data_IF_738413847303
#
_entry.id   IF_738413847303
#
_cell.length_a   1.000
_cell.length_b   1.000
_cell.length_c   1.000
_cell.angle_alpha   90.00
_cell.angle_beta   90.00
_cell.angle_gamma   90.00
#
_symmetry.space_group_name_H-M   'P 1'
#
loop_
_entity.id
_entity.type
_entity.pdbx_description
1 polymer ?
#
# COMPACT_ATOMS: atom_id res chain seq x y z
N UNK A 1 27.75 -1.30 -2.42
CA UNK A 1 26.93 -0.04 -2.18
C UNK A 1 27.26 0.68 -1.01
N UNK A 2 27.97 1.77 -1.45
CA UNK A 2 28.75 2.64 0.04
C UNK A 2 27.88 2.73 1.32
N UNK A 3 27.88 3.22 2.53
CA UNK A 3 26.69 3.80 3.49
C UNK A 3 25.95 4.65 3.47
N UNK A 4 26.50 5.85 2.56
CA UNK A 4 25.68 7.11 2.15
C UNK A 4 25.11 6.53 1.66
N UNK A 5 24.76 6.11 0.01
CA UNK A 5 23.95 5.59 -0.84
C UNK A 5 23.17 4.54 -0.84
N UNK A 6 23.34 3.79 0.21
CA UNK A 6 22.22 3.29 1.07
C UNK A 6 21.32 3.77 1.26
N UNK A 7 21.74 5.32 2.58
CA UNK A 7 20.88 5.60 3.54
C UNK A 7 20.18 6.70 2.31
N UNK A 8 20.79 6.93 1.45
CA UNK A 8 19.77 8.34 0.37
C UNK A 8 18.81 7.11 -0.43
N UNK A 9 19.20 5.32 -1.01
CA UNK A 9 18.48 4.69 -1.68
C UNK A 9 16.94 4.35 -0.71
N UNK A 10 17.41 4.09 0.85
CA UNK A 10 15.99 3.61 1.75
C UNK A 10 15.48 4.83 1.51
N UNK A 11 15.98 6.26 1.75
CA UNK A 11 15.10 7.44 2.03
C UNK A 11 14.08 7.73 0.75
N UNK A 12 14.84 7.17 -0.31
CA UNK A 12 14.06 7.70 -1.70
C UNK A 12 13.09 6.29 -1.95
N UNK A 13 13.22 5.97 -1.28
CA UNK A 13 11.92 4.25 -1.10
C UNK A 13 11.04 4.72 -0.71
N UNK A 14 11.44 5.43 0.54
CA UNK A 14 10.23 5.85 1.45
C UNK A 14 9.59 6.63 1.37
N UNK A 15 9.89 7.69 0.30
CA UNK A 15 9.24 8.77 -0.32
C UNK A 15 8.37 8.77 -1.09
N UNK A 16 9.07 8.06 -1.46
CA UNK A 16 8.39 7.09 -3.35
C UNK A 16 7.23 6.52 -2.56
N UNK A 17 7.13 5.54 -1.69
CA UNK A 17 6.14 4.71 -0.92
C UNK A 17 4.82 5.45 0.02
N UNK A 18 5.71 6.34 0.83
CA UNK A 18 4.73 7.00 1.33
C UNK A 18 3.83 8.28 0.27
N UNK A 19 4.41 8.52 -0.86
CA UNK A 19 3.59 9.68 -1.93
C UNK A 19 2.51 9.00 -2.55
N UNK A 20 2.82 7.14 -2.62
CA UNK A 20 2.35 6.30 -3.72
C UNK A 20 0.86 6.18 -2.82
N UNK A 21 0.88 5.53 -1.50
CA UNK A 21 -0.42 5.55 -0.61
C UNK A 21 -1.13 6.48 -0.47
N UNK A 22 -0.18 7.70 0.23
CA UNK A 22 -1.28 8.98 0.33
C UNK A 22 -1.97 9.16 -1.03
N UNK A 23 -1.17 9.09 -2.43
CA UNK A 23 -2.10 8.98 -3.98
C UNK A 23 -3.18 7.97 -3.92
N UNK A 24 -2.98 7.13 -3.53
CA UNK A 24 -3.45 5.82 -3.72
C UNK A 24 -4.73 5.82 -2.62
N UNK A 25 -4.73 6.35 -1.73
CA UNK A 25 -6.04 6.64 -0.90
C UNK A 25 -6.66 7.89 -1.21
N UNK A 26 -6.32 8.80 -1.65
CA UNK A 26 -7.09 10.14 -2.13
C UNK A 26 -7.88 9.40 -3.24
N UNK A 27 -7.11 9.14 -4.12
CA UNK A 27 -8.16 8.87 -5.22
C UNK A 27 -9.29 7.59 -5.23
N UNK A 28 -9.43 7.17 -3.88
CA UNK A 28 -10.39 6.44 -3.80
C UNK A 28 -11.70 6.80 -3.08
N UNK A 29 -11.42 8.54 -2.62
CA UNK A 29 -12.85 9.54 -2.06
C UNK A 29 -13.01 10.23 -3.41
N UNK A 30 -12.49 10.32 -4.56
CA UNK A 30 -12.50 11.25 -5.93
C UNK A 30 -13.89 10.08 -6.79
N UNK A 31 -14.69 10.95 -6.76
CA UNK A 31 -15.82 9.87 -7.62
C UNK A 31 -15.11 9.59 -9.20
N UNK A 32 -15.14 8.21 -9.19
CA UNK A 32 -15.07 8.14 -11.10
C UNK A 32 -16.25 8.22 -11.58
N UNK A 33 -16.42 8.79 -13.28
CA UNK A 33 -17.14 8.83 -14.07
C UNK A 33 -18.15 7.93 -14.10
N UNK A 34 -19.24 7.37 -13.95
CA UNK A 34 -20.22 6.30 -14.38
C UNK A 34 -19.44 5.55 -15.88
N UNK A 35 -19.16 4.48 -15.80
CA UNK A 35 -18.81 3.95 -17.19
C UNK A 35 -20.29 3.79 -18.07
N UNK A 36 -19.65 4.23 -19.40
CA UNK A 36 -20.85 3.89 -20.65
C UNK A 36 -21.66 2.71 -20.39
N UNK A 37 -22.76 2.75 -20.74
CA UNK A 37 -23.93 2.15 -20.82
C UNK A 37 -23.83 1.08 -21.32
N UNK A 38 -23.08 1.11 -22.93
CA UNK A 38 -22.34 0.05 -23.42
C UNK A 38 -21.79 -0.73 -23.04
N UNK A 39 -20.41 -0.62 -22.53
CA UNK A 39 -19.64 -1.09 -21.14
C UNK A 39 -19.82 -1.62 -20.18
N UNK A 40 -21.25 -2.10 -19.82
CA UNK A 40 -22.00 -2.50 -18.58
C UNK A 40 -23.24 -3.95 -19.68
N UNK A 41 -22.98 -3.38 -20.81
CA UNK A 41 -23.59 -4.77 -21.56
C UNK A 41 -22.78 -5.45 -22.06
N UNK A 42 -21.70 -5.25 -22.29
CA UNK A 42 -20.69 -5.83 -23.16
C UNK A 42 -20.70 -7.53 -22.19
N UNK A 43 -20.50 -8.85 -22.92
CA UNK A 43 -20.26 -9.99 -22.30
C UNK A 43 -18.66 -9.52 -21.35
N UNK A 44 -18.54 -9.66 -20.00
CA UNK A 44 -17.32 -9.44 -19.54
C UNK A 44 -16.88 -10.59 -19.44
N UNK A 45 -15.34 -11.09 -19.49
CA UNK A 45 -14.65 -12.13 -19.07
C UNK A 45 -14.68 -12.47 -17.42
N UNK A 46 -15.29 -13.85 -17.07
CA UNK A 46 -15.19 -14.00 -15.60
C UNK A 46 -14.32 -13.47 -14.78
N UNK A 47 -12.79 -13.52 -14.92
CA UNK A 47 -11.95 -12.48 -14.34
C UNK A 47 -12.73 -11.31 -13.97
N UNK A 48 -12.67 -10.40 -15.00
CA UNK A 48 -13.68 -9.10 -14.54
C UNK A 48 -14.77 -8.74 -13.77
N UNK A 49 -15.62 -9.69 -14.09
CA UNK A 49 -16.85 -10.13 -12.87
C UNK A 49 -16.36 -10.22 -11.97
N UNK A 50 -15.64 -10.93 -11.27
CA UNK A 50 -15.22 -11.24 -9.95
C UNK A 50 -14.58 -10.10 -9.20
N UNK A 51 -13.77 -8.95 -9.63
CA UNK A 51 -12.98 -8.01 -9.87
C UNK A 51 -14.21 -7.30 -9.41
N UNK A 52 -14.87 -6.44 -10.53
CA UNK A 52 -16.33 -5.64 -10.22
C UNK A 52 -16.89 -6.36 -9.03
N UNK A 53 -16.95 -6.96 -8.91
CA UNK A 53 -18.09 -7.71 -7.42
C UNK A 53 -17.13 -7.26 -6.36
N UNK A 54 -16.15 -7.42 -6.49
CA UNK A 54 -15.23 -7.54 -4.91
C UNK A 54 -15.10 -6.18 -4.64
N UNK A 55 -14.88 -5.21 -5.65
CA UNK A 55 -14.70 -4.14 -5.53
C UNK A 55 -15.93 -2.94 -5.68
N UNK A 56 -17.46 -3.56 -6.07
CA UNK A 56 -18.70 -3.04 -5.94
C UNK A 56 -18.59 -3.39 -4.53
N UNK A 57 -18.79 -4.61 -3.77
CA UNK A 57 -18.94 -4.85 -2.73
C UNK A 57 -18.59 -4.17 -1.71
N UNK A 58 -17.13 -3.98 -1.85
CA UNK A 58 -16.26 -2.97 -0.67
C UNK A 58 -17.09 -1.89 -0.82
N UNK A 59 -17.31 -1.03 -1.91
CA UNK A 59 -17.90 0.17 -2.38
C UNK A 59 -19.22 0.64 -1.88
N UNK A 60 -19.99 -0.35 -2.24
CA UNK A 60 -21.37 -0.62 -2.16
C UNK A 60 -21.79 -0.63 -0.25
N UNK A 61 -21.26 -1.16 0.35
CA UNK A 61 -21.11 -1.44 1.60
C UNK A 61 -21.34 0.26 2.62
N UNK A 62 -20.12 1.07 1.96
CA UNK A 62 -19.81 2.16 2.77
C UNK A 62 -18.67 2.18 3.53
N UNK A 63 -18.34 0.83 3.92
CA UNK A 63 -17.45 0.54 5.16
C UNK A 63 -16.25 0.56 4.70
N UNK A 64 -15.47 -0.84 4.19
CA UNK A 64 -14.66 -0.65 4.08
C UNK A 64 -13.63 -0.11 2.78
N UNK A 65 -14.04 0.23 1.91
CA UNK A 65 -13.35 1.02 1.01
C UNK A 65 -12.94 2.23 1.07
N UNK A 66 -13.60 3.01 1.94
CA UNK A 66 -13.36 4.52 2.72
C UNK A 66 -12.21 4.06 3.67
N UNK A 67 -12.25 3.15 4.57
CA UNK A 67 -11.41 2.87 6.06
C UNK A 67 -9.82 2.59 4.96
N UNK A 68 -10.09 1.85 4.14
CA UNK A 68 -8.93 1.13 3.03
C UNK A 68 -8.17 2.54 2.78
N UNK A 69 -8.91 3.17 2.18
CA UNK A 69 -8.37 4.99 1.68
C UNK A 69 -7.98 6.02 2.89
N UNK A 70 -8.39 6.06 3.94
CA UNK A 70 -7.98 6.41 5.11
C UNK A 70 -6.42 5.66 5.54
N UNK A 71 -6.81 4.65 5.89
CA UNK A 71 -5.78 4.06 6.28
C UNK A 71 -4.22 3.64 5.18
N UNK A 72 -4.63 4.12 3.87
CA UNK A 72 -3.01 4.23 2.88
C UNK A 72 -2.85 5.57 3.18
N UNK A 73 -3.84 6.78 3.58
CA UNK A 73 -3.23 8.03 3.64
C UNK A 73 -2.45 8.01 5.11
N UNK A 74 -3.31 7.67 6.16
CA UNK A 74 -2.28 7.80 7.40
C UNK A 74 -1.10 7.11 7.27
N UNK A 75 -0.98 5.97 6.70
CA UNK A 75 -0.10 5.24 6.45
C UNK A 75 1.53 5.61 5.97
N UNK A 76 0.74 5.83 4.34
CA UNK A 76 1.64 7.27 3.42
C UNK A 76 2.08 8.54 4.35
N UNK A 77 1.48 9.25 4.86
CA UNK A 77 1.75 10.41 5.69
C UNK A 77 2.71 9.69 6.88
N UNK A 78 2.94 8.63 7.81
CA UNK A 78 3.84 8.44 8.69
C UNK A 78 4.80 8.58 8.17
N UNK A 79 4.76 7.22 6.80
CA UNK A 79 5.85 7.13 6.46
C UNK A 79 6.68 8.71 5.62
N UNK A 80 6.26 9.55 5.17
CA UNK A 80 6.30 10.99 5.08
C UNK A 80 7.30 11.66 6.37
N UNK A 81 6.60 11.69 7.45
CA UNK A 81 6.92 12.46 8.66
C UNK A 81 8.60 12.24 8.90
N UNK A 82 8.95 11.13 8.64
CA UNK A 82 10.50 11.17 8.94
C UNK A 82 10.21 10.35 10.21
N UNK A 83 9.83 10.85 11.24
CA UNK A 83 9.90 10.60 12.74
C UNK A 83 8.63 9.57 13.28
N UNK A 84 7.86 9.31 12.52
CA UNK A 84 6.68 8.10 12.59
C UNK A 84 7.06 7.47 11.52
N UNK A 85 8.26 7.40 10.78
CA UNK A 85 8.39 5.92 9.65
C UNK A 85 8.20 4.64 10.06
N UNK A 86 9.23 4.02 11.05
CA UNK A 86 8.97 2.91 10.91
C UNK A 86 7.65 2.27 11.48
N UNK A 87 6.96 3.48 12.47
CA UNK A 87 5.58 2.98 12.64
C UNK A 87 4.16 2.94 11.79
N UNK A 88 4.28 4.16 10.44
CA UNK A 88 3.69 3.55 9.17
C UNK A 88 4.19 2.62 8.43
N UNK A 89 5.42 2.10 8.17
CA UNK A 89 5.83 0.77 7.49
C UNK A 89 5.40 -0.32 8.03
N UNK A 90 5.30 -0.14 9.38
CA UNK A 90 4.65 -1.57 10.08
C UNK A 90 3.10 -1.57 9.73
N UNK A 91 2.41 -0.36 10.15
CA UNK A 91 1.08 -0.59 10.28
C UNK A 91 0.55 -0.67 7.99
N UNK A 92 1.39 -0.53 7.61
CA UNK A 92 1.29 -0.08 5.81
C UNK A 92 1.53 -1.66 5.34
N UNK A 93 2.15 -2.83 6.35
CA UNK A 93 2.21 -3.98 6.04
C UNK A 93 1.14 -4.98 5.54
N UNK A 94 0.10 -4.80 6.49
CA UNK A 94 -1.56 -5.76 6.16
C UNK A 94 -1.82 -4.56 4.69
N UNK A 95 -1.60 -3.66 4.38
CA UNK A 95 -2.11 -2.81 3.16
C UNK A 95 -1.82 -3.38 2.03
N UNK A 96 -0.18 -2.94 1.93
CA UNK A 96 0.93 -3.69 1.29
C UNK A 96 0.54 -5.26 0.72
N UNK A 97 0.53 -5.99 1.58
CA UNK A 97 -0.06 -7.55 1.41
C UNK A 97 -1.28 -7.81 1.29
N UNK A 98 -2.53 -7.13 1.50
CA UNK A 98 -3.42 -7.25 0.61
C UNK A 98 -3.76 -6.80 -0.59
N UNK A 99 -3.04 -5.95 -0.99
CA UNK A 99 -2.54 -5.46 -1.95
C UNK A 99 -2.33 -6.62 -3.24
N UNK A 100 -1.04 -6.68 -2.66
CA UNK A 100 -0.45 -8.14 -3.33
C UNK A 100 -1.14 -9.13 -3.85
N UNK A 101 -2.37 -9.61 -2.57
CA UNK A 101 -2.98 -10.87 -2.82
C UNK A 101 -4.12 -10.83 -3.16
N UNK A 102 -4.78 -9.43 -3.35
CA UNK A 102 -5.54 -9.35 -4.37
C UNK A 102 -5.31 -9.31 -5.85
N UNK A 103 -3.92 -8.68 -6.41
CA UNK A 103 -3.82 -9.05 -7.64
C UNK A 103 -3.14 -10.36 -7.72
N UNK A 104 -2.98 -11.24 -6.64
CA UNK A 104 -2.10 -12.62 -7.32
C UNK A 104 -3.46 -13.34 -7.13
N UNK A 105 -4.57 -13.33 -6.84
CA UNK A 105 -5.85 -14.14 -6.78
C UNK A 105 -6.92 -13.72 -7.63
N UNK A 106 -6.97 -12.01 -7.97
CA UNK A 106 -7.87 -11.78 -8.72
C UNK A 106 -7.40 -11.70 -10.00
N UNK A 107 -6.58 -10.91 -10.16
CA UNK A 107 -5.49 -10.18 -11.09
C UNK A 107 -4.16 -11.19 -12.00
N UNK A 108 -4.05 -12.02 -11.61
CA UNK A 108 -3.14 -12.96 -12.01
C UNK A 108 -2.22 -12.57 -13.28
N UNK A 109 -2.99 -12.53 -14.30
CA UNK A 109 -2.76 -12.35 -15.75
C UNK A 109 -2.14 -10.85 -16.44
N UNK A 110 -2.61 -9.92 -14.99
CA UNK A 110 -2.20 -8.79 -15.23
C UNK A 110 -0.46 -8.87 -14.30
N UNK A 111 0.41 -9.77 -14.90
CA UNK A 111 1.73 -9.81 -14.64
C UNK A 111 2.33 -8.06 -13.79
N UNK A 112 2.24 -6.84 -15.10
CA UNK A 112 3.12 -6.17 -14.71
C UNK A 112 2.41 -5.70 -13.49
N UNK A 113 0.98 -5.13 -13.06
CA UNK A 113 0.42 -4.99 -11.74
C UNK A 113 1.08 -6.12 -10.47
N UNK A 114 0.63 -7.17 -10.89
CA UNK A 114 1.77 -8.31 -9.25
C UNK A 114 3.04 -7.96 -9.41
N UNK A 115 4.02 -8.01 -10.27
CA UNK A 115 4.93 -7.63 -10.27
C UNK A 115 5.19 -6.26 -9.18
N UNK A 116 4.91 -4.88 -9.46
CA UNK A 116 4.65 -3.71 -9.07
C UNK A 116 4.20 -3.49 -7.68
N UNK A 117 3.21 -4.82 -7.29
CA UNK A 117 2.35 -4.83 -5.75
C UNK A 117 3.36 -5.73 -5.16
N UNK A 118 3.56 -6.50 -5.77
CA UNK A 118 4.82 -7.44 -4.93
C UNK A 118 6.39 -6.59 -4.39
N UNK A 119 6.89 -5.67 -5.33
CA UNK A 119 7.71 -4.98 -5.08
C UNK A 119 7.45 -3.98 -3.97
N UNK A 120 5.92 -3.33 -3.65
CA UNK A 120 5.79 -2.25 -3.05
C UNK A 120 5.47 -3.33 -1.62
N UNK A 121 4.89 -4.77 -1.54
CA UNK A 121 4.86 -5.15 -0.30
C UNK A 121 6.62 -5.33 0.08
N UNK A 122 7.37 -5.74 -0.70
CA UNK A 122 9.24 -6.25 -0.50
C UNK A 122 9.68 -4.89 -0.15
N UNK A 123 9.50 -4.02 -0.53
CA UNK A 123 10.19 -2.34 -0.62
C UNK A 123 9.65 -2.08 1.28
N UNK A 124 8.28 -1.76 1.38
CA UNK A 124 7.95 -2.14 2.61
C UNK A 124 8.37 -2.75 3.95
N UNK A 125 8.61 -4.29 3.70
CA UNK A 125 9.53 -4.70 4.77
C UNK A 125 11.10 -4.17 4.63
N UNK A 126 11.20 -4.31 3.47
CA UNK A 126 13.12 -4.03 3.11
C UNK A 126 13.45 -2.49 4.39
N UNK A 127 12.25 -2.05 4.08
CA UNK A 127 11.72 -0.36 5.20
C UNK A 127 12.40 -0.73 6.39
N UNK A 128 11.16 -1.93 6.94
CA UNK A 128 11.10 -2.25 8.23
C UNK A 128 12.66 -2.89 8.77
N UNK A 129 13.06 -3.47 8.07
CA UNK A 129 14.21 -4.36 8.32
C UNK A 129 15.48 -3.30 8.73
N UNK A 130 15.36 -2.62 7.36
CA UNK A 130 16.69 -1.59 7.94
C UNK A 130 16.56 -0.80 9.01
N UNK A 131 15.17 -0.43 8.81
CA UNK A 131 15.03 0.69 10.45
C UNK A 131 14.67 0.10 12.05
N UNK A 132 14.15 -1.44 11.69
CA UNK A 132 14.33 -2.08 12.88
C UNK A 132 15.61 -2.36 13.52
N UNK A 133 16.57 -2.28 13.56
CA UNK A 133 17.92 -2.37 13.84
C UNK A 133 18.39 -1.11 14.91
N UNK A 134 17.81 -0.08 14.24
CA UNK A 134 17.73 1.35 14.87
C UNK A 134 17.41 1.86 16.02
N UNK A 135 15.77 0.91 16.28
CA UNK A 135 15.43 0.97 17.81
C UNK A 135 16.03 0.26 18.52
N UNK A 136 16.26 -0.65 18.45
CA UNK A 136 17.01 -1.47 19.81
C UNK A 136 17.63 -0.41 20.81
N UNK A 137 18.29 0.52 20.21
CA UNK A 137 18.84 1.27 21.69
C UNK A 137 17.71 2.21 22.22
N UNK A 138 16.65 2.66 21.38
CA UNK A 138 15.55 3.23 21.88
C UNK A 138 14.86 2.19 23.06
N UNK A 139 14.27 1.14 22.89
CA UNK A 139 13.74 0.37 23.33
C UNK A 139 14.46 -0.53 24.54
N UNK A 140 15.56 -0.87 24.12
CA UNK A 140 16.59 -1.99 25.04
C UNK A 140 17.36 -1.29 25.92
N UNK A 141 17.53 0.16 26.25
CA UNK A 141 18.09 1.44 27.04
C UNK A 141 17.29 1.69 28.13
N UNK A 142 15.97 0.99 28.51
CA UNK A 142 15.05 0.89 29.22
C UNK A 142 16.01 0.39 30.64
N UNK A 143 17.52 0.48 30.77
CA UNK A 143 17.69 0.29 31.99
C UNK A 143 17.27 1.26 33.44
N UNK A 144 16.18 0.42 33.82
CA UNK A 144 15.24 0.26 35.09
C UNK A 144 16.62 1.34 36.11
N UNK A 145 16.51 2.37 36.57
CA UNK A 145 16.84 3.30 37.29
C UNK A 145 15.35 3.29 38.08
#
# INVERSE_FOLDING_TARGET
MNKRSLRIFVFLIRIALGLLFVYGGVQKFIPKPPRSKTEAAAELPGHVVKIKEYIGGMKGTGYFWPVLGVTEIVCGLLLLSQVFALLGAVMLVPVTLHIFLFHLFLEPHERGELLLTALYLLANIGLIAYEFPKLKPVFLNLKTT
#
